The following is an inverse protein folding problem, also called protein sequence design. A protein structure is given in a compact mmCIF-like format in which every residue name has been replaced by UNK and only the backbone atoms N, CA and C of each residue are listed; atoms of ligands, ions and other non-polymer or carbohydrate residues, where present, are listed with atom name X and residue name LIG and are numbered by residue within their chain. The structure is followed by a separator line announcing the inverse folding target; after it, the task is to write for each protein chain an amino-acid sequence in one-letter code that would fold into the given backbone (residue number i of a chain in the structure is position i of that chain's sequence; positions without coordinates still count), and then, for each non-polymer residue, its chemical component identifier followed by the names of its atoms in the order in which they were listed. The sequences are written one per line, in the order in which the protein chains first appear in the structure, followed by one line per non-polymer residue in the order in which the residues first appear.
data_IF_542475218147
#
_entry.id   IF_542475218147
#
_cell.length_a   1.000
_cell.length_b   1.000
_cell.length_c   1.000
_cell.angle_alpha   90.00
_cell.angle_beta   90.00
_cell.angle_gamma   90.00
#
_symmetry.space_group_name_H-M   'P 1'
#
loop_
_entity.id
_entity.type
_entity.pdbx_description
1 polymer ?
#
# COMPACT_ATOMS: atom_id res chain seq x y z
N UNK A 1 6.29 37.42 19.77
CA UNK A 1 4.90 36.61 20.00
C UNK A 1 5.14 35.85 18.83
N UNK A 2 5.31 34.26 19.47
CA UNK A 2 5.66 33.72 18.48
C UNK A 2 4.12 32.70 17.86
N UNK A 3 3.74 33.20 16.73
CA UNK A 3 2.80 32.69 16.16
C UNK A 3 3.11 30.93 16.24
N UNK A 4 1.90 30.51 17.08
CA UNK A 4 1.85 28.98 16.61
C UNK A 4 1.24 28.67 15.82
N UNK A 5 2.22 27.84 14.25
CA UNK A 5 1.69 27.59 13.34
C UNK A 5 0.70 26.35 13.17
N UNK A 6 -0.90 26.81 13.10
CA UNK A 6 -1.72 25.60 13.00
C UNK A 6 -1.24 24.46 12.59
N UNK A 7 -0.98 23.37 13.06
CA UNK A 7 -0.32 21.88 12.28
C UNK A 7 -1.45 22.12 10.83
N UNK A 8 -0.92 21.71 9.98
CA UNK A 8 -1.52 21.74 8.36
C UNK A 8 -2.88 20.70 8.62
N UNK A 9 -3.82 20.91 8.13
CA UNK A 9 -4.97 20.35 8.20
C UNK A 9 -4.61 19.05 6.92
N UNK A 10 -3.90 18.09 6.92
CA UNK A 10 -4.15 16.86 6.47
C UNK A 10 -5.42 16.44 5.70
N UNK A 11 -6.44 16.25 6.07
CA UNK A 11 -7.62 15.74 5.90
C UNK A 11 -8.00 16.26 4.73
N UNK A 12 -8.10 17.57 4.47
CA UNK A 12 -7.82 18.28 2.98
C UNK A 12 -7.44 17.80 1.88
N UNK A 13 -6.67 16.79 2.08
CA UNK A 13 -5.59 15.85 0.88
C UNK A 13 -6.38 15.41 0.29
N UNK A 14 -6.70 14.96 -0.84
CA UNK A 14 -7.97 14.32 -1.68
C UNK A 14 -6.89 12.54 -1.68
N UNK A 15 -7.56 11.63 -1.39
CA UNK A 15 -7.08 10.28 -1.40
C UNK A 15 -7.54 9.47 -2.25
N UNK A 16 -6.74 8.36 -2.67
CA UNK A 16 -7.71 7.62 -4.05
C UNK A 16 -6.76 5.95 -3.55
N UNK A 17 -7.66 5.02 -3.50
CA UNK A 17 -6.85 3.71 -3.43
C UNK A 17 -6.85 3.41 -5.15
N UNK A 18 -5.91 2.44 -5.28
CA UNK A 18 -5.05 1.81 -6.97
C UNK A 18 -5.42 0.22 -6.49
N UNK A 19 -6.34 -0.57 -7.00
CA UNK A 19 -6.30 -2.02 -6.82
C UNK A 19 -5.99 -2.60 -8.33
N UNK A 20 -5.56 -4.15 -8.38
CA UNK A 20 -4.58 -4.50 -9.05
C UNK A 20 -5.69 -5.27 -10.04
N UNK A 21 -6.90 -6.21 -9.53
CA UNK A 21 -7.70 -6.88 -10.42
C UNK A 21 -8.78 -6.45 -9.68
N UNK A 22 -10.26 -7.41 -10.29
CA UNK A 22 -11.14 -7.43 -10.04
C UNK A 22 -11.64 -8.99 -10.52
N UNK A 23 -12.89 -9.32 -10.08
CA UNK A 23 -13.54 -10.42 -10.50
C UNK A 23 -13.90 -10.29 -11.87
N UNK A 24 -13.92 -11.14 -12.98
CA UNK A 24 -13.64 -12.58 -12.10
C UNK A 24 -11.86 -13.37 -12.38
N UNK A 25 -11.56 -13.61 -11.63
CA UNK A 25 -9.89 -14.04 -11.35
C UNK A 25 -9.58 -15.98 -11.46
N UNK A 26 -8.63 -16.28 -11.28
CA UNK A 26 -8.22 -18.10 -11.44
C UNK A 26 -8.80 -17.96 -10.02
N UNK A 27 -8.77 -17.46 -9.31
CA UNK A 27 -9.01 -17.96 -7.68
C UNK A 27 -10.43 -17.11 -6.97
N UNK A 28 -11.49 -16.02 -7.94
CA UNK A 28 -12.53 -15.93 -7.36
C UNK A 28 -13.39 -15.14 -8.70
N UNK A 29 -14.59 -16.16 -8.25
CA UNK A 29 -15.39 -15.62 -9.43
C UNK A 29 -15.57 -14.62 -9.24
N UNK A 30 -16.30 -13.89 -8.28
CA UNK A 30 -17.21 -12.65 -7.45
C UNK A 30 -16.25 -11.52 -6.94
N UNK A 31 -16.67 -10.48 -7.02
CA UNK A 31 -15.80 -9.14 -6.28
C UNK A 31 -15.51 -9.65 -4.90
N UNK A 32 -17.37 -10.13 -4.44
CA UNK A 32 -17.52 -10.73 -2.93
C UNK A 32 -16.64 -11.73 -2.55
N UNK A 33 -15.68 -12.78 -3.31
CA UNK A 33 -15.26 -13.46 -2.90
C UNK A 33 -13.43 -13.41 -3.33
N UNK A 34 -13.37 -12.26 -4.03
CA UNK A 34 -11.82 -11.31 -4.30
C UNK A 34 -11.52 -10.33 -2.68
N UNK A 35 -12.88 -9.79 -2.35
CA UNK A 35 -12.66 -8.85 -1.36
C UNK A 35 -12.78 -7.76 -1.52
N UNK A 36 -13.12 -7.22 -2.98
CA UNK A 36 -12.69 -5.51 -3.37
C UNK A 36 -14.04 -4.63 -2.37
N UNK A 37 -15.10 -5.04 -2.46
CA UNK A 37 -15.97 -4.34 -1.73
C UNK A 37 -15.46 -4.34 -0.15
N UNK A 38 -14.98 -4.69 0.38
CA UNK A 38 -14.95 -5.10 1.86
C UNK A 38 -13.81 -4.84 2.21
N UNK A 39 -12.90 -4.05 0.72
CA UNK A 39 -11.25 -3.53 0.97
C UNK A 39 -11.77 -2.22 0.87
N UNK A 40 -12.78 -1.63 -0.21
CA UNK A 40 -13.40 -0.27 -0.19
C UNK A 40 -14.21 -0.41 1.02
N UNK A 41 -15.09 -0.60 1.54
CA UNK A 41 -15.60 0.06 2.56
C UNK A 41 -14.57 0.23 3.71
N UNK A 42 -14.19 -0.51 3.92
CA UNK A 42 -13.33 -1.02 5.13
C UNK A 42 -11.81 0.21 5.39
N UNK A 43 -11.43 0.43 4.36
CA UNK A 43 -9.98 1.17 4.32
C UNK A 43 -10.66 2.52 3.74
N UNK A 44 -11.20 2.58 2.56
CA UNK A 44 -11.96 3.94 1.73
C UNK A 44 -13.43 4.46 2.38
N UNK A 45 -13.34 4.01 2.84
CA UNK A 45 -15.05 4.20 3.35
C UNK A 45 -16.07 4.61 2.58
N UNK A 46 -16.50 4.22 1.50
CA UNK A 46 -16.42 4.04 -0.28
C UNK A 46 -16.72 5.50 -0.12
N UNK A 47 -16.26 6.44 0.79
CA UNK A 47 -16.20 8.32 0.16
C UNK A 47 -15.02 8.31 -0.89
N UNK A 48 -14.12 7.36 -0.78
CA UNK A 48 -12.88 8.04 -1.35
C UNK A 48 -12.27 6.72 -2.93
N UNK A 49 -12.19 7.18 -3.85
CA UNK A 49 -12.45 6.31 -5.34
C UNK A 49 -11.53 5.44 -4.94
N UNK A 50 -11.69 4.26 -5.65
CA UNK A 50 -11.12 3.21 -5.86
C UNK A 50 -10.37 3.19 -7.66
N UNK A 51 -9.56 3.24 -7.66
CA UNK A 51 -9.44 2.78 -9.53
C UNK A 51 -8.51 1.50 -9.84
N UNK A 52 -9.06 0.73 -11.19
CA UNK A 52 -8.41 -0.40 -11.23
C UNK A 52 -6.98 -0.12 -12.25
N UNK A 53 -5.94 -0.36 -11.75
CA UNK A 53 -4.79 -0.24 -12.81
C UNK A 53 -4.98 -1.76 -13.60
N UNK A 54 -5.04 -1.63 -14.51
CA UNK A 54 -5.55 -2.83 -15.75
C UNK A 54 -3.98 -3.29 -16.02
N UNK A 55 -2.86 -2.31 -16.16
CA UNK A 55 -1.70 -2.47 -17.02
C UNK A 55 -0.85 -2.69 -15.74
N UNK A 56 -1.00 -2.73 -14.65
CA UNK A 56 -0.59 -2.66 -13.38
C UNK A 56 0.45 -1.42 -12.95
N UNK A 57 0.75 -0.31 -14.12
CA UNK A 57 1.83 0.72 -13.93
C UNK A 57 2.56 1.26 -12.92
N UNK A 58 1.37 1.25 -11.77
CA UNK A 58 1.11 1.61 -10.34
C UNK A 58 2.27 0.91 -9.67
N UNK A 59 1.80 -0.53 -9.72
CA UNK A 59 2.77 -1.69 -9.10
C UNK A 59 4.14 -1.75 -9.88
N UNK A 60 4.15 -2.16 -11.15
CA UNK A 60 5.27 -1.61 -11.38
C UNK A 60 6.61 -0.49 -11.32
N UNK A 61 5.57 0.79 -11.33
CA UNK A 61 6.59 2.10 -10.71
C UNK A 61 7.17 1.64 -9.31
N UNK A 62 6.19 0.85 -8.45
CA UNK A 62 6.55 0.31 -7.26
C UNK A 62 7.85 -0.88 -7.19
N UNK A 63 8.54 -1.36 -8.21
CA UNK A 63 9.37 -1.94 -8.74
C UNK A 63 8.90 -3.68 -8.80
N UNK A 64 7.07 -3.75 -9.18
CA UNK A 64 6.95 -5.40 -9.21
C UNK A 64 7.10 -6.41 -8.33
N UNK A 65 7.27 -5.69 -7.19
CA UNK A 65 8.19 -6.85 -6.09
C UNK A 65 7.11 -7.95 -6.03
N UNK A 66 7.20 -8.42 -6.05
CA UNK A 66 6.69 -9.83 -5.54
C UNK A 66 7.12 -10.28 -4.15
N UNK A 67 6.20 -11.24 -2.70
CA UNK A 67 6.69 -11.50 -2.09
C UNK A 67 7.97 -12.85 -2.29
N UNK A 68 8.87 -12.81 -2.95
CA UNK A 68 10.52 -13.48 -3.38
C UNK A 68 10.49 -13.69 -2.33
N UNK A 69 10.83 -15.22 -1.69
CA UNK A 69 12.32 -16.20 -0.71
C UNK A 69 13.34 -15.64 -1.76
N UNK A 70 14.17 -14.88 -0.93
CA UNK A 70 15.67 -14.34 -1.38
C UNK A 70 15.81 -15.83 -2.21
N UNK A 71 16.55 -15.67 -3.64
CA UNK A 71 17.49 -17.04 -3.81
C UNK A 71 18.54 -17.91 -3.02
N UNK A 72 18.99 -16.77 -2.07
CA UNK A 72 20.14 -17.21 -1.05
C UNK A 72 19.40 -17.95 -0.07
N UNK A 73 17.73 -18.26 0.45
CA UNK A 73 17.67 -18.89 1.68
C UNK A 73 16.15 -19.47 0.54
N UNK A 74 16.21 -19.80 -0.82
CA UNK A 74 16.01 -20.71 -1.82
C UNK A 74 17.23 -21.90 -1.78
N UNK A 75 17.96 -21.75 -1.75
CA UNK A 75 19.47 -22.44 -1.70
C UNK A 75 19.68 -22.85 -0.07
N UNK A 76 18.91 -22.11 0.88
CA UNK A 76 19.36 -22.88 2.47
C UNK A 76 17.89 -22.66 3.07
N UNK A 77 17.48 -24.01 3.41
CA UNK A 77 16.24 -24.37 4.02
C UNK A 77 15.98 -23.64 5.49
N UNK A 78 16.77 -23.69 5.78
CA UNK A 78 16.72 -23.07 7.27
C UNK A 78 16.85 -21.37 7.13
N UNK A 79 17.09 -20.67 6.14
CA UNK A 79 17.07 -18.91 6.03
C UNK A 79 15.16 -18.94 5.37
N UNK A 80 14.88 -19.80 4.44
CA UNK A 80 13.35 -19.93 3.86
C UNK A 80 12.84 -19.80 5.60
N UNK A 81 12.68 -20.61 5.64
CA UNK A 81 12.10 -21.50 7.17
C UNK A 81 12.07 -19.89 8.35
N UNK A 82 12.99 -19.81 8.55
CA UNK A 82 13.33 -18.40 9.00
C UNK A 82 12.66 -17.16 8.88
N UNK A 83 12.30 -16.69 7.41
CA UNK A 83 12.08 -15.43 6.66
C UNK A 83 10.30 -15.94 7.10
N UNK A 84 10.22 -16.88 6.25
CA UNK A 84 8.66 -17.71 6.56
C UNK A 84 7.92 -17.08 8.00
N UNK A 85 8.77 -17.90 9.07
CA UNK A 85 8.70 -17.87 10.72
C UNK A 85 8.59 -16.12 11.33
N UNK A 86 9.48 -15.17 10.42
CA UNK A 86 9.48 -13.93 11.11
C UNK A 86 8.43 -12.81 10.30
N UNK A 87 7.94 -13.58 8.93
CA UNK A 87 6.97 -13.11 8.21
C UNK A 87 5.43 -13.11 9.52
N UNK A 88 5.34 -14.38 9.42
CA UNK A 88 4.18 -15.09 10.29
C UNK A 88 4.04 -14.72 11.57
N UNK A 89 4.98 -14.76 12.32
CA UNK A 89 5.52 -14.28 13.54
C UNK A 89 4.55 -12.39 13.68
N UNK A 90 5.05 -11.49 12.84
CA UNK A 90 4.54 -10.24 12.62
C UNK A 90 3.55 -10.26 12.19
N UNK A 91 2.12 -11.07 10.95
CA UNK A 91 1.29 -10.94 10.78
C UNK A 91 0.02 -11.35 11.79
N UNK A 92 0.86 -12.22 12.91
CA UNK A 92 -0.22 -13.24 13.62
C UNK A 92 -0.56 -12.38 15.16
N UNK A 93 1.23 -11.43 15.24
CA UNK A 93 1.31 -10.66 16.78
C UNK A 93 0.23 -9.11 16.03
N UNK A 94 -0.04 -9.10 14.87
CA UNK A 94 -1.15 -8.13 14.42
C UNK A 94 -2.21 -8.00 14.00
N UNK A 95 -2.73 -9.21 14.39
CA UNK A 95 -4.32 -10.03 13.79
C UNK A 95 -4.29 -9.66 11.95
N UNK A 96 -3.20 -9.57 11.61
CA UNK A 96 -3.36 -8.87 9.99
C UNK A 96 -3.86 -10.42 9.52
N UNK A 97 -5.19 -10.49 9.28
CA UNK A 97 -5.63 -11.77 8.48
C UNK A 97 -5.34 -11.37 6.89
N UNK A 98 -4.79 -11.89 6.59
CA UNK A 98 -4.27 -11.63 4.80
C UNK A 98 -5.42 -12.30 4.12
N UNK A 99 -5.96 -11.41 3.41
CA UNK A 99 -6.60 -12.43 2.00
C UNK A 99 -5.79 -12.63 1.06
N UNK A 100 -5.63 -14.43 0.97
CA UNK A 100 -4.46 -14.88 0.22
C UNK A 100 -5.17 -15.34 -1.34
N UNK A 101 -6.29 -14.38 -1.40
CA UNK A 101 -6.96 -15.00 -2.69
C UNK A 101 -6.61 -13.83 -3.90
N UNK A 102 -6.11 -14.73 -4.55
CA UNK A 102 -5.97 -13.28 -6.17
C UNK A 102 -4.36 -13.02 -5.69
N UNK A 103 -3.66 -12.12 -6.71
CA UNK A 103 -2.41 -11.61 -7.29
C UNK A 103 -1.15 -10.83 -5.55
N UNK A 104 -1.65 -12.11 -4.21
CA UNK A 104 -1.62 -12.11 -3.30
C UNK A 104 -0.04 -12.23 -2.80
N UNK A 105 0.82 -11.83 -4.22
CA UNK A 105 2.40 -12.18 -4.26
C UNK A 105 2.65 -10.80 -4.54
N UNK A 106 1.92 -9.65 -5.32
CA UNK A 106 2.57 -8.79 -5.53
C UNK A 106 2.82 -7.36 -4.50
N UNK A 107 3.50 -6.95 -4.09
CA UNK A 107 3.20 -6.09 -3.01
C UNK A 107 3.02 -4.70 -3.53
N UNK A 108 2.34 -3.88 -3.02
CA UNK A 108 1.63 -2.23 -2.79
C UNK A 108 2.86 -1.47 -2.38
N UNK A 109 2.09 -0.36 -2.05
CA UNK A 109 2.89 0.68 -1.58
C UNK A 109 2.12 1.89 -1.47
N UNK A 110 2.43 3.15 -0.94
CA UNK A 110 1.72 4.06 -1.42
C UNK A 110 2.73 5.51 -2.15
N UNK A 111 1.83 6.39 -2.81
CA UNK A 111 3.05 7.73 -3.08
C UNK A 111 1.45 8.69 -2.30
N UNK A 112 2.56 9.58 -2.82
CA UNK A 112 2.35 11.14 -2.17
C UNK A 112 2.64 11.85 -3.78
N UNK A 113 2.28 12.84 -4.17
CA UNK A 113 1.99 12.97 -5.01
C UNK A 113 2.17 14.81 -5.19
N UNK A 114 2.63 15.84 -6.08
CA UNK A 114 2.67 17.26 -5.46
C UNK A 114 1.00 17.57 -6.36
N UNK A 115 0.45 18.55 -6.19
CA UNK A 115 -0.96 19.22 -6.78
C UNK A 115 -0.02 19.73 -8.08
N UNK A 116 -0.97 19.60 -9.23
CA UNK A 116 -1.48 20.20 -10.42
C UNK A 116 -0.92 19.31 -11.50
N UNK A 117 -0.24 19.95 -12.53
CA UNK A 117 -0.27 18.63 -13.27
C UNK A 117 1.22 18.12 -13.56
N UNK A 118 2.21 18.34 -12.59
CA UNK A 118 3.54 17.86 -11.99
C UNK A 118 3.24 16.39 -11.88
N UNK A 119 3.48 15.26 -12.32
CA UNK A 119 4.15 14.03 -11.38
C UNK A 119 4.76 14.10 -10.59
N UNK A 120 4.99 14.83 -9.59
CA UNK A 120 6.34 14.82 -8.85
C UNK A 120 6.16 14.08 -7.68
N UNK A 121 7.01 13.44 -7.56
CA UNK A 121 6.44 12.45 -6.30
C UNK A 121 7.77 12.95 -5.11
N UNK A 122 6.50 13.46 -4.35
CA UNK A 122 7.32 13.67 -2.78
C UNK A 122 7.09 12.73 -1.47
N UNK A 123 6.67 11.71 -1.65
CA UNK A 123 7.20 10.46 -1.09
C UNK A 123 6.33 9.06 -1.69
N UNK A 124 7.17 8.40 -1.38
CA UNK A 124 7.08 6.81 -1.76
C UNK A 124 7.48 5.76 -0.97
N UNK A 125 6.61 4.98 -0.46
CA UNK A 125 6.48 4.60 0.32
C UNK A 125 6.71 2.48 -0.62
N UNK A 126 7.33 1.64 0.04
CA UNK A 126 7.05 0.52 -0.68
C UNK A 126 6.70 -0.31 0.04
N UNK A 127 5.38 -1.16 -0.12
CA UNK A 127 4.90 -2.10 0.99
C UNK A 127 6.05 -2.99 1.30
N UNK A 128 6.82 -3.35 2.44
CA UNK A 128 7.22 -4.58 3.28
C UNK A 128 6.51 -5.45 4.01
N UNK A 129 5.93 -6.82 3.89
CA UNK A 129 4.57 -7.45 4.40
C UNK A 129 5.08 -7.27 5.84
N UNK A 130 4.01 -7.11 6.57
CA UNK A 130 4.24 -7.40 8.44
C UNK A 130 4.91 -6.13 8.53
N UNK A 131 5.41 -5.51 8.22
CA UNK A 131 6.36 -3.75 8.24
C UNK A 131 5.07 -2.46 8.33
N UNK A 132 5.17 -1.92 9.34
CA UNK A 132 4.23 -0.17 8.86
C UNK A 132 5.30 0.57 8.09
N UNK A 133 3.78 1.24 7.62
CA UNK A 133 4.63 2.18 6.85
C UNK A 133 5.42 3.08 8.24
N UNK A 134 6.50 3.92 7.88
CA UNK A 134 6.96 4.91 8.75
C UNK A 134 6.22 6.20 8.91
N UNK A 135 5.03 6.09 10.04
CA UNK A 135 4.03 7.19 9.87
C UNK A 135 4.67 8.72 10.17
N UNK A 136 5.64 9.01 10.66
CA UNK A 136 6.33 10.39 11.12
C UNK A 136 6.98 10.75 9.08
N UNK A 137 7.69 9.64 8.43
CA UNK A 137 7.91 10.30 7.04
C UNK A 137 6.92 10.25 6.23
N UNK A 138 5.70 9.42 6.02
CA UNK A 138 4.54 9.82 5.71
C UNK A 138 4.00 10.93 5.96
N UNK A 139 3.42 11.33 6.99
CA UNK A 139 2.82 13.02 7.22
C UNK A 139 4.05 14.06 6.62
N UNK A 140 5.48 13.71 7.13
CA UNK A 140 5.78 15.14 6.06
C UNK A 140 5.59 14.85 4.92
N UNK A 141 5.49 13.80 4.16
CA UNK A 141 5.48 13.88 2.83
C UNK A 141 3.64 14.40 2.72
N UNK A 142 2.74 14.25 3.61
CA UNK A 142 1.58 14.61 2.92
C UNK A 142 1.58 16.40 3.87
N UNK A 143 2.24 16.21 4.69
CA UNK A 143 2.38 18.44 4.88
C UNK A 143 3.14 18.88 3.59
N UNK A 144 4.16 18.29 2.68
CA UNK A 144 4.73 18.94 1.88
C UNK A 144 3.93 19.25 0.61
N UNK A 145 2.67 18.48 0.36
CA UNK A 145 1.20 18.73 -0.75
C UNK A 145 1.26 19.76 -0.12
N UNK A 146 0.53 20.57 0.91
CA UNK A 146 0.21 21.44 1.63
C UNK A 146 0.94 23.32 1.81
N UNK A 147 2.28 22.33 1.67
CA UNK A 147 3.47 23.43 1.01
C UNK A 147 3.25 23.92 -0.20
N UNK A 148 3.31 22.97 -0.89
CA UNK A 148 3.61 22.98 -2.22
C UNK A 148 2.58 23.23 -3.99
N UNK A 149 1.46 23.25 -2.73
CA UNK A 149 0.33 24.09 -3.55
C UNK A 149 -0.11 25.56 -3.02
N UNK A 150 0.80 26.31 -2.70
CA UNK A 150 0.97 27.99 -2.60
C UNK A 150 1.75 28.61 -3.67
#
# INVERSE_FOLDING_TARGET
MEMASEDPDISKIPLVGVIKEVAPTTQAETDETLGVGEFHEKYFGLQYPLYLDEEKNFYEYLGNRKLSIPVSAILKPWKAFRYYKSMTARMKEKNIEGNMVGEGLVQGGLLVIAPGTGLDVLYRYEEVTGSEVPMDDFVQGLKRVLVHGK
#
